data_IF_299051366995
#
_entry.id   IF_299051366995
#
_cell.length_a   1.000
_cell.length_b   1.000
_cell.length_c   1.000
_cell.angle_alpha   90.00
_cell.angle_beta   90.00
_cell.angle_gamma   90.00
#
_symmetry.space_group_name_H-M   'P 1'
#
loop_
_entity.id
_entity.type
_entity.pdbx_description
1 polymer ?
#
# COMPACT_ATOMS: atom_id res chain seq x y z
N UNK A 1 -31.22 -20.31 -8.20
CA UNK A 1 -29.86 -19.45 -9.06
C UNK A 1 -30.05 -18.23 -8.74
N UNK A 2 -28.57 -17.91 -7.95
CA UNK A 2 -28.01 -16.99 -7.53
C UNK A 2 -26.99 -17.22 -6.05
N UNK A 3 -25.88 -17.65 -6.68
CA UNK A 3 -24.90 -17.74 -5.88
C UNK A 3 -23.44 -17.89 -6.25
N UNK A 4 -23.02 -17.21 -6.62
CA UNK A 4 -21.68 -16.82 -7.20
C UNK A 4 -21.38 -15.24 -7.31
N UNK A 5 -21.36 -14.44 -6.17
CA UNK A 5 -20.91 -13.38 -6.30
C UNK A 5 -19.68 -13.16 -4.92
N UNK A 6 -19.90 -13.66 -3.71
CA UNK A 6 -18.94 -14.13 -3.04
C UNK A 6 -17.65 -14.55 -2.61
N UNK A 7 -16.83 -14.17 -3.81
CA UNK A 7 -15.85 -15.23 -3.97
C UNK A 7 -14.42 -13.95 -4.20
N UNK A 8 -14.61 -12.80 -4.43
CA UNK A 8 -13.38 -11.94 -4.79
C UNK A 8 -13.21 -10.99 -3.76
N UNK A 9 -13.69 -10.78 -2.69
CA UNK A 9 -13.82 -9.24 -1.53
C UNK A 9 -12.72 -9.89 -0.53
N UNK A 10 -12.57 -11.15 0.54
CA UNK A 10 -12.41 -11.47 1.04
C UNK A 10 -10.06 -11.01 1.30
N UNK A 11 -9.27 -10.92 0.27
CA UNK A 11 -7.96 -10.73 0.44
C UNK A 11 -7.54 -9.39 1.00
N UNK A 12 -8.07 -8.18 0.37
CA UNK A 12 -7.96 -7.02 1.06
C UNK A 12 -7.92 -6.66 2.40
N UNK A 13 -9.45 -6.73 2.86
CA UNK A 13 -9.86 -6.76 5.00
C UNK A 13 -8.80 -7.70 5.50
N UNK A 14 -8.30 -8.38 4.76
CA UNK A 14 -7.53 -8.89 5.88
C UNK A 14 -6.32 -9.06 6.05
N UNK A 15 -5.18 -8.28 5.14
CA UNK A 15 -3.90 -7.61 4.77
C UNK A 15 -3.78 -6.50 5.62
N UNK A 16 -2.96 -6.53 6.50
CA UNK A 16 -2.54 -5.45 7.51
C UNK A 16 -2.21 -4.08 6.37
N UNK A 17 -1.33 -4.43 5.54
CA UNK A 17 -0.75 -3.47 4.60
C UNK A 17 -1.61 -2.65 4.29
N UNK A 18 -3.31 -3.01 4.23
CA UNK A 18 -4.19 -2.38 2.96
C UNK A 18 -4.98 -1.70 4.01
N UNK A 19 -4.86 -1.52 5.62
CA UNK A 19 -5.26 -1.32 6.11
C UNK A 19 -4.99 0.80 7.35
N UNK A 20 -5.64 1.49 7.90
CA UNK A 20 -5.05 1.83 8.59
C UNK A 20 -4.38 1.35 10.19
N UNK A 21 -3.24 1.50 10.17
CA UNK A 21 -2.71 1.57 11.47
C UNK A 21 -3.13 1.67 12.70
N UNK A 22 -3.81 1.12 13.61
CA UNK A 22 -4.23 1.44 15.02
C UNK A 22 -3.74 1.11 16.25
N UNK A 23 -2.46 1.37 16.00
CA UNK A 23 -1.03 0.74 17.13
C UNK A 23 -0.84 2.10 17.55
N UNK A 24 -0.06 1.69 18.53
CA UNK A 24 0.80 3.14 18.98
C UNK A 24 1.37 3.62 18.33
N UNK A 25 1.40 5.23 17.69
CA UNK A 25 2.61 6.07 17.00
C UNK A 25 2.39 4.93 15.78
N UNK A 26 1.05 4.54 15.06
CA UNK A 26 0.88 4.12 13.48
C UNK A 26 2.28 3.49 13.19
N UNK A 27 2.88 2.19 14.62
CA UNK A 27 3.58 1.15 14.11
C UNK A 27 2.78 -0.27 13.53
N UNK A 28 3.89 -0.73 12.59
CA UNK A 28 3.34 -1.84 11.66
C UNK A 28 2.67 -2.64 13.30
N UNK A 29 1.82 -3.63 12.40
CA UNK A 29 1.26 -4.39 13.22
C UNK A 29 2.21 -5.96 12.66
N UNK A 30 3.32 -5.81 13.60
CA UNK A 30 4.16 -7.15 13.34
C UNK A 30 3.75 -8.01 13.73
N UNK A 31 2.38 -8.62 14.59
CA UNK A 31 2.42 -9.40 15.02
C UNK A 31 1.01 -10.47 14.02
N UNK A 32 0.87 -9.57 13.18
CA UNK A 32 -0.50 -9.63 12.19
C UNK A 32 -0.04 -10.05 11.18
N UNK A 33 1.36 -9.06 10.73
CA UNK A 33 2.11 -9.50 9.14
C UNK A 33 2.58 -11.02 9.53
N UNK A 34 2.28 -11.26 8.08
CA UNK A 34 2.60 -13.22 7.16
C UNK A 34 3.29 -13.06 5.95
N UNK A 35 4.22 -13.86 5.63
CA UNK A 35 4.55 -13.75 4.60
C UNK A 35 3.88 -13.83 2.99
N UNK A 36 2.51 -14.35 2.98
CA UNK A 36 1.85 -14.35 2.16
C UNK A 36 0.97 -12.78 2.05
N UNK A 37 1.45 -11.94 3.11
CA UNK A 37 0.65 -10.48 2.86
C UNK A 37 1.18 -9.71 2.07
N UNK A 38 2.97 -10.02 1.83
CA UNK A 38 3.83 -9.14 1.12
C UNK A 38 3.29 -8.86 -0.48
N UNK A 39 3.60 -10.37 -1.08
CA UNK A 39 2.78 -10.08 -2.48
C UNK A 39 1.58 -9.04 -3.10
N UNK A 40 0.71 -9.67 -2.09
CA UNK A 40 -0.79 -8.60 -2.91
C UNK A 40 -0.95 -7.46 -1.97
N UNK A 41 0.10 -7.23 -1.03
CA UNK A 41 0.62 -5.55 -0.49
C UNK A 41 1.56 -5.21 -1.42
N UNK A 42 1.96 -5.34 -2.40
CA UNK A 42 2.89 -4.65 -3.44
C UNK A 42 2.57 -4.44 -4.82
N UNK A 43 1.69 -5.53 -4.71
CA UNK A 43 0.91 -5.67 -6.28
C UNK A 43 -0.41 -4.44 -5.80
N UNK A 44 -0.91 -4.08 -4.90
CA UNK A 44 -2.08 -3.20 -4.99
C UNK A 44 -1.19 -2.03 -4.53
N UNK A 45 -0.24 -1.39 -3.92
CA UNK A 45 0.97 -0.72 -3.74
C UNK A 45 0.86 -0.24 -4.67
N UNK A 46 1.71 -1.08 -5.97
CA UNK A 46 1.87 -0.58 -7.41
C UNK A 46 0.64 0.09 -8.57
N UNK A 47 -0.20 -0.76 -8.42
CA UNK A 47 -1.95 -0.55 -8.99
C UNK A 47 -1.89 1.41 -8.20
N UNK A 48 -2.31 1.21 -7.03
CA UNK A 48 -2.85 2.76 -6.01
C UNK A 48 -1.78 4.03 -6.65
N UNK A 49 -0.30 3.54 -5.87
CA UNK A 49 0.69 4.94 -6.81
C UNK A 49 0.40 4.98 -8.05
N UNK A 50 0.56 4.11 -9.35
CA UNK A 50 0.34 4.35 -10.63
C UNK A 50 -1.16 5.42 -10.93
N UNK A 51 -2.00 5.39 -10.15
CA UNK A 51 -2.80 5.89 -9.87
C UNK A 51 -3.50 6.84 -9.80
N UNK A 52 -1.98 7.37 -8.67
CA UNK A 52 -1.91 8.62 -8.29
C UNK A 52 -1.05 9.46 -8.84
N UNK A 53 0.20 8.78 -9.15
CA UNK A 53 0.61 9.10 -10.77
C UNK A 53 0.64 9.42 -11.63
N UNK A 54 -1.10 8.88 -12.38
CA UNK A 54 -1.13 9.13 -13.50
C UNK A 54 -2.51 10.38 -13.26
N UNK A 55 -3.18 10.87 -11.77
CA UNK A 55 -3.88 11.87 -11.33
C UNK A 55 -3.25 13.09 -11.62
N UNK A 56 -1.82 12.83 -11.11
CA UNK A 56 -0.98 14.38 -11.16
C UNK A 56 -0.10 14.56 -12.58
N UNK A 57 0.21 13.31 -13.54
CA UNK A 57 0.21 13.54 -14.98
C UNK A 57 -0.58 14.05 -15.51
N UNK A 58 -2.16 13.87 -15.25
CA UNK A 58 -3.16 14.63 -16.05
C UNK A 58 -3.73 15.56 -15.54
N UNK A 59 -3.08 16.35 -14.67
CA UNK A 59 -3.89 17.68 -14.09
C UNK A 59 -3.80 18.91 -15.24
N UNK A 60 -4.55 18.39 -15.37
CA UNK A 60 -4.52 20.20 -16.85
C UNK A 60 -4.85 21.64 -15.72
N UNK A 61 -4.36 21.64 -14.49
CA UNK A 61 -3.61 23.31 -13.83
C UNK A 61 -2.52 23.20 -14.19
N UNK A 62 -1.66 24.87 -14.67
CA UNK A 62 -0.32 24.95 -14.68
C UNK A 62 0.35 24.51 -13.55
N UNK A 63 1.74 23.67 -13.63
CA UNK A 63 2.56 22.59 -12.75
C UNK A 63 3.10 23.70 -11.98
N UNK A 64 2.69 23.41 -10.96
CA UNK A 64 3.18 24.07 -9.39
C UNK A 64 3.88 22.90 -8.43
N UNK A 65 5.20 23.94 -7.74
CA UNK A 65 5.59 22.63 -6.91
C UNK A 65 4.84 22.22 -5.99
N UNK A 66 3.36 22.56 -5.66
CA UNK A 66 2.36 21.62 -5.09
C UNK A 66 1.94 20.72 -5.60
N UNK A 67 1.35 20.89 -6.74
CA UNK A 67 0.43 19.82 -7.68
C UNK A 67 1.29 18.77 -8.14
N UNK A 68 2.79 19.09 -8.24
CA UNK A 68 3.69 18.25 -8.62
C UNK A 68 4.58 17.34 -7.49
N UNK A 69 5.51 18.25 -7.17
CA UNK A 69 6.18 17.66 -6.41
C UNK A 69 5.74 17.21 -4.66
N UNK A 70 5.02 18.13 -3.99
CA UNK A 70 4.70 17.88 -2.99
C UNK A 70 3.82 16.55 -3.54
N UNK A 71 3.04 16.79 -4.39
CA UNK A 71 1.77 15.81 -4.38
C UNK A 71 2.35 14.39 -5.21
N UNK A 72 3.65 14.58 -5.66
CA UNK A 72 4.27 13.11 -6.11
C UNK A 72 5.10 12.41 -4.74
N UNK A 73 5.93 13.16 -3.96
CA UNK A 73 5.77 12.74 -2.37
C UNK A 73 4.87 11.80 -1.70
N UNK A 74 3.74 12.68 -2.19
CA UNK A 74 2.79 11.61 -0.89
C UNK A 74 2.03 10.47 -1.40
N UNK A 75 2.82 10.27 -2.82
CA UNK A 75 2.26 9.03 -3.27
C UNK A 75 3.20 7.44 -2.75
N UNK A 76 2.19 6.64 -2.86
CA UNK A 76 2.74 5.26 -2.66
C UNK A 76 3.07 4.60 -1.25
N UNK A 77 1.58 5.14 -0.57
CA UNK A 77 1.64 5.29 1.29
C UNK A 77 2.06 3.52 1.57
N UNK A 78 0.93 3.07 0.71
CA UNK A 78 1.10 1.10 0.85
C UNK A 78 2.29 0.31 0.56
N UNK A 79 3.23 1.02 -0.50
CA UNK A 79 3.97 1.12 -0.89
C UNK A 79 5.00 1.20 0.27
N UNK A 80 5.22 2.50 0.96
CA UNK A 80 6.13 3.05 1.98
C UNK A 80 6.19 1.89 3.25
N UNK A 81 4.60 1.53 3.71
CA UNK A 81 3.97 0.43 4.42
C UNK A 81 4.96 -0.56 4.42
N UNK A 82 4.41 -1.41 3.15
CA UNK A 82 4.86 -2.92 3.12
C UNK A 82 6.88 -2.91 3.23
N UNK A 83 7.15 -2.08 2.26
CA UNK A 83 8.81 -1.92 1.61
C UNK A 83 9.05 -1.76 3.32
N UNK A 84 8.94 -1.22 3.91
CA UNK A 84 9.52 -0.76 5.60
C UNK A 84 9.68 -1.92 6.79
N UNK A 85 8.21 -3.03 6.07
CA UNK A 85 8.45 -3.85 7.45
C UNK A 85 9.25 -5.32 6.09
N UNK A 86 8.81 -5.58 4.91
CA UNK A 86 9.94 -6.60 4.16
C UNK A 86 10.89 -6.44 4.38
N UNK A 87 11.43 -4.91 3.94
CA UNK A 87 13.02 -4.80 4.19
C UNK A 87 13.85 -5.11 5.93
N UNK A 88 12.33 -4.92 7.03
CA UNK A 88 13.49 -5.19 8.06
C UNK A 88 12.93 -6.69 8.54
N UNK A 89 12.08 -7.48 8.09
CA UNK A 89 12.41 -9.13 8.01
C UNK A 89 13.36 -9.61 6.89
N UNK A 90 13.43 -8.91 5.81
CA UNK A 90 14.39 -9.81 5.15
C UNK A 90 16.22 -9.44 5.70
N UNK A 91 16.42 -8.74 6.34
CA UNK A 91 17.54 -8.12 7.19
C UNK A 91 17.79 -9.24 8.38
N UNK A 92 16.51 -9.44 9.33
CA UNK A 92 16.39 -10.16 10.21
C UNK A 92 16.63 -11.54 9.79
N UNK A 93 16.11 -12.12 9.02
CA UNK A 93 16.38 -13.40 8.70
C UNK A 93 17.68 -13.92 7.98
N UNK A 94 18.48 -13.14 7.86
CA UNK A 94 19.75 -13.16 6.47
C UNK A 94 20.71 -13.41 8.10
N UNK A 95 20.67 -13.96 9.51
CA UNK A 95 21.35 -14.11 10.25
C UNK A 95 21.47 -16.12 10.73
#
# INVERSE_FOLDING_TARGET
MSSIIATLASCGESNPFLREYTTYRETPPFEEVKTEHFKPAFLEGFKQQNAEIEAIVNNPEAPTFENTIVAFEETGEILSKVSAVFYTYTNSEMT
#
